data_IF_015350601623
#
_entry.id   IF_015350601623
#
_cell.length_a   1.000
_cell.length_b   1.000
_cell.length_c   1.000
_cell.angle_alpha   90.00
_cell.angle_beta   90.00
_cell.angle_gamma   90.00
#
_symmetry.space_group_name_H-M   'P 1'
#
loop_
_entity.id
_entity.type
_entity.pdbx_description
1 polymer ?
#
# COMPACT_ATOMS: atom_id res chain seq x y z
N UNK A 1 -3.02 -17.39 25.79
CA UNK A 1 -2.06 -18.00 25.08
C UNK A 1 -1.81 -16.79 23.75
N UNK A 2 -0.01 -16.56 23.84
CA UNK A 2 0.03 -15.96 22.56
C UNK A 2 0.31 -17.47 21.57
N UNK A 3 -0.48 -17.26 19.83
CA UNK A 3 -0.13 -18.06 18.78
C UNK A 3 1.28 -18.00 18.87
N UNK A 4 1.68 -19.08 18.23
CA UNK A 4 3.34 -19.36 18.15
C UNK A 4 3.06 -19.60 16.41
N UNK A 5 2.06 -19.54 15.81
CA UNK A 5 2.23 -19.57 14.37
C UNK A 5 2.96 -18.30 13.86
N UNK A 6 4.16 -18.59 12.96
CA UNK A 6 4.10 -16.87 12.18
C UNK A 6 2.94 -16.57 11.38
N UNK A 7 2.34 -15.03 11.40
CA UNK A 7 1.47 -14.67 10.32
C UNK A 7 1.92 -14.83 8.89
N UNK A 8 0.52 -15.46 8.07
CA UNK A 8 0.56 -15.07 6.85
C UNK A 8 0.41 -13.99 6.31
N UNK A 9 0.70 -13.75 5.07
CA UNK A 9 0.71 -12.96 4.31
C UNK A 9 -0.70 -12.12 4.49
N UNK A 10 -1.84 -12.51 4.54
CA UNK A 10 -3.34 -12.43 4.17
C UNK A 10 -3.34 -11.85 6.08
N UNK A 11 -3.25 -12.29 6.90
CA UNK A 11 -2.77 -11.81 8.05
C UNK A 11 -2.51 -10.39 8.40
N UNK A 12 -1.31 -10.06 7.99
CA UNK A 12 -1.01 -8.69 7.54
C UNK A 12 -1.67 -7.50 7.23
N UNK A 13 -2.22 -8.00 5.95
CA UNK A 13 -3.47 -7.42 4.90
C UNK A 13 -4.89 -7.19 5.46
N UNK A 14 -5.36 -8.11 6.56
CA UNK A 14 -6.12 -8.32 7.51
C UNK A 14 -6.02 -6.97 8.62
N UNK A 15 -4.96 -7.01 9.43
CA UNK A 15 -4.55 -5.95 10.20
C UNK A 15 -4.40 -4.61 9.62
N UNK A 16 -4.09 -4.17 8.78
CA UNK A 16 -3.93 -3.44 7.41
C UNK A 16 -5.54 -2.68 7.50
N UNK A 17 -6.59 -3.59 6.64
CA UNK A 17 -7.68 -3.22 6.27
C UNK A 17 -8.37 -2.82 7.82
N UNK A 18 -8.43 -3.52 9.32
CA UNK A 18 -8.51 -3.26 10.52
C UNK A 18 -8.79 -1.69 10.64
N UNK A 19 -7.13 -1.22 10.62
CA UNK A 19 -6.79 -0.15 11.08
C UNK A 19 -6.41 1.10 10.33
N UNK A 20 -6.84 1.28 9.40
CA UNK A 20 -6.52 1.99 8.14
C UNK A 20 -7.55 2.94 7.91
N UNK A 21 -7.69 4.44 8.02
CA UNK A 21 -9.23 5.37 7.64
C UNK A 21 -9.66 4.80 7.00
N UNK A 22 -11.35 5.06 6.62
CA UNK A 22 -12.64 4.63 5.61
C UNK A 22 -11.83 5.79 4.04
N UNK A 23 -11.57 6.73 4.45
CA UNK A 23 -10.83 7.59 3.61
C UNK A 23 -9.52 7.71 3.33
N UNK A 24 -8.99 6.56 3.42
CA UNK A 24 -7.59 6.76 3.56
C UNK A 24 -7.38 6.58 1.75
N UNK A 25 -6.43 7.25 1.20
CA UNK A 25 -6.27 6.61 -0.04
C UNK A 25 -5.36 5.93 -0.13
N UNK A 26 -5.12 4.32 -0.74
CA UNK A 26 -4.48 3.20 -0.84
C UNK A 26 -3.60 3.03 -2.44
N UNK A 27 -2.18 3.29 -2.19
CA UNK A 27 -1.30 3.08 -3.73
C UNK A 27 -0.94 1.14 -3.08
N UNK A 28 -0.98 0.75 -3.68
CA UNK A 28 -0.49 -0.64 -4.43
C UNK A 28 0.19 -0.79 -5.11
N UNK A 29 1.49 -1.68 -4.76
CA UNK A 29 2.41 -2.09 -5.87
C UNK A 29 1.75 -3.11 -6.18
N UNK A 30 2.48 -3.32 -7.87
CA UNK A 30 1.89 -4.61 -9.05
C UNK A 30 2.35 -5.84 -7.99
N UNK A 31 1.62 -7.03 -8.55
CA UNK A 31 1.59 -8.11 -8.52
C UNK A 31 0.69 -8.75 -6.44
N UNK A 32 1.35 -9.25 -5.82
CA UNK A 32 0.52 -9.79 -4.55
C UNK A 32 -0.03 -8.59 -3.68
N UNK A 33 0.85 -7.47 -3.91
CA UNK A 33 -0.25 -6.50 -2.82
C UNK A 33 -1.43 -5.63 -3.28
N UNK A 34 -1.41 -5.43 -5.01
CA UNK A 34 -2.48 -5.18 -5.68
C UNK A 34 -3.58 -6.35 -5.41
N UNK A 35 -3.44 -7.58 -5.47
CA UNK A 35 -4.28 -8.96 -5.92
C UNK A 35 -4.95 -8.89 -4.09
N UNK A 36 -4.08 -9.33 -3.11
CA UNK A 36 -4.77 -9.31 -1.71
C UNK A 36 -5.46 -7.79 -1.84
N UNK A 37 -5.14 -6.97 -1.49
CA UNK A 37 -5.84 -5.44 -1.43
C UNK A 37 -6.91 -5.69 -1.71
N UNK A 38 -7.14 -5.84 -2.71
CA UNK A 38 -8.68 -5.51 -3.98
C UNK A 38 -9.37 -7.20 -3.54
N UNK A 39 -8.88 -8.06 -2.80
CA UNK A 39 -9.66 -9.28 -2.38
C UNK A 39 -10.18 -8.66 -1.06
N UNK A 40 -9.53 -8.15 -0.21
CA UNK A 40 -9.60 -7.95 1.53
C UNK A 40 -10.29 -6.63 1.68
N UNK A 41 -10.12 -5.49 0.53
CA UNK A 41 -10.33 -4.00 1.04
C UNK A 41 -10.33 -3.72 -0.39
N UNK A 42 -11.54 -3.66 -1.17
CA UNK A 42 -11.58 -3.17 -2.60
C UNK A 42 -12.73 -1.69 -2.31
N UNK A 43 -12.28 -0.96 -2.44
CA UNK A 43 -12.71 0.86 -2.33
C UNK A 43 -11.99 1.66 -3.56
N UNK A 44 -12.82 2.70 -3.88
CA UNK A 44 -12.59 3.76 -4.69
C UNK A 44 -11.61 4.63 -4.39
N UNK A 45 -11.22 4.52 -3.40
CA UNK A 45 -9.92 5.02 -2.42
C UNK A 45 -8.60 4.87 -2.89
N UNK A 46 -8.64 3.32 -3.49
CA UNK A 46 -7.59 2.34 -3.52
C UNK A 46 -7.15 2.63 -5.28
N UNK A 47 -5.86 2.87 -5.81
CA UNK A 47 -5.15 2.98 -6.52
C UNK A 47 -4.66 1.52 -6.88
N UNK A 48 -4.33 0.69 -7.61
CA UNK A 48 -3.55 -0.42 -7.97
C UNK A 48 -2.53 -0.27 -8.99
N UNK A 49 -1.63 0.03 -9.18
CA UNK A 49 -0.50 -0.50 -10.03
C UNK A 49 -0.48 -0.94 -10.43
N UNK A 50 -0.61 -1.92 -11.63
CA UNK A 50 -0.29 -3.05 -12.67
C UNK A 50 1.32 -2.97 -13.40
N UNK A 51 1.05 -2.12 -13.95
CA UNK A 51 1.72 -2.14 -14.88
C UNK A 51 3.49 -0.84 -14.62
N UNK A 52 3.40 -0.76 -13.63
CA UNK A 52 4.80 0.43 -13.25
C UNK A 52 5.44 -0.14 -12.12
N UNK A 53 6.83 -1.34 -12.34
CA UNK A 53 6.77 -1.70 -10.96
C UNK A 53 7.82 -0.14 -10.11
N UNK A 54 7.66 -0.02 -8.67
CA UNK A 54 8.74 0.85 -8.28
C UNK A 54 7.72 2.33 -7.99
N UNK A 55 6.63 2.39 -9.11
CA UNK A 55 6.13 3.44 -8.88
C UNK A 55 5.27 3.71 -7.87
N UNK A 56 4.69 2.94 -6.88
CA UNK A 56 3.61 3.17 -6.08
C UNK A 56 4.20 4.52 -5.02
N UNK A 57 5.49 4.39 -5.04
CA UNK A 57 6.41 5.21 -3.49
C UNK A 57 5.86 6.75 -4.64
N UNK A 58 7.03 7.22 -5.18
CA UNK A 58 6.99 8.51 -5.91
C UNK A 58 4.95 8.89 -6.54
N UNK A 59 4.39 8.15 -6.88
CA UNK A 59 2.61 7.80 -7.27
C UNK A 59 2.27 8.80 -5.52
N UNK A 60 2.23 7.56 -4.30
CA UNK A 60 1.89 8.10 -2.89
C UNK A 60 2.19 9.10 -2.60
N UNK A 61 3.47 9.64 -2.72
CA UNK A 61 4.51 11.41 -2.30
C UNK A 61 3.50 12.25 -3.17
N UNK A 62 3.10 12.33 -4.70
CA UNK A 62 2.53 13.37 -5.12
C UNK A 62 1.19 12.99 -4.97
N UNK A 63 0.36 11.90 -4.40
CA UNK A 63 -0.96 12.03 -4.18
C UNK A 63 -0.86 12.83 -3.02
N UNK A 64 0.25 12.37 -1.57
CA UNK A 64 0.09 13.18 -0.47
C UNK A 64 0.31 14.74 -0.66
N UNK A 65 1.13 15.26 -1.27
CA UNK A 65 1.28 16.96 -2.01
C UNK A 65 -0.09 17.68 -2.09
N UNK A 66 -0.57 16.41 -3.20
CA UNK A 66 -1.98 17.40 -4.01
C UNK A 66 -3.07 17.07 -3.34
N UNK A 67 -3.40 16.51 -1.84
CA UNK A 67 -4.10 16.14 -1.14
C UNK A 67 -3.87 15.59 0.48
N UNK A 68 -3.07 16.82 0.86
CA UNK A 68 -2.84 16.92 1.88
C UNK A 68 -3.45 17.16 3.34
N UNK A 69 -5.15 17.07 3.13
CA UNK A 69 -6.21 16.59 4.46
C UNK A 69 -6.79 15.26 4.20
N UNK A 70 -5.72 14.32 3.63
CA UNK A 70 -6.37 13.16 3.11
C UNK A 70 -4.99 12.38 3.50
N UNK A 71 -5.46 11.22 4.42
CA UNK A 71 -4.32 10.04 4.81
C UNK A 71 -3.70 9.09 3.65
N UNK A 72 -2.45 9.66 3.12
CA UNK A 72 -2.01 8.40 1.99
C UNK A 72 -1.67 7.18 2.41
N UNK A 73 -1.49 5.88 1.68
CA UNK A 73 -0.48 4.98 2.03
C UNK A 73 0.05 4.34 0.86
N UNK A 74 0.76 3.53 1.06
CA UNK A 74 1.90 2.90 0.68
C UNK A 74 1.65 1.24 0.76
N UNK A 75 1.03 0.23 -0.06
CA UNK A 75 1.36 -1.26 0.26
C UNK A 75 2.54 -1.85 -0.78
N UNK A 76 3.59 -1.73 -0.40
CA UNK A 76 4.88 -1.94 -1.63
C UNK A 76 5.69 -2.84 -0.80
N UNK A 77 6.45 -3.81 -1.28
CA UNK A 77 7.61 -4.55 -1.37
C UNK A 77 9.05 -4.18 -1.49
N UNK A 78 9.60 -4.61 -1.12
CA UNK A 78 11.46 -4.19 -0.50
C UNK A 78 11.58 -3.82 -2.14
N UNK A 79 12.08 -4.71 -3.19
CA UNK A 79 12.09 -4.35 -4.31
C UNK A 79 11.49 -3.11 -4.97
N UNK A 80 10.30 -3.42 -5.16
CA UNK A 80 10.02 -1.91 -5.47
C UNK A 80 9.80 -0.43 -4.97
N UNK A 81 10.70 -0.54 -3.61
CA UNK A 81 11.02 0.49 -3.05
C UNK A 81 12.51 0.90 -3.21
N UNK A 82 13.31 -0.35 -3.20
CA UNK A 82 14.55 -0.04 -3.81
C UNK A 82 14.53 0.48 -5.15
N UNK A 83 14.02 0.35 -6.33
CA UNK A 83 14.03 1.03 -8.10
C UNK A 83 13.75 2.42 -8.00
N UNK A 84 12.65 2.90 -6.35
CA UNK A 84 12.67 4.35 -6.51
C UNK A 84 12.94 4.70 -5.12
N UNK A 85 13.88 4.40 -4.37
CA UNK A 85 14.33 4.81 -3.28
C UNK A 85 14.49 6.64 -2.90
N UNK A 86 15.32 7.05 -3.92
CA UNK A 86 15.50 8.81 -4.14
C UNK A 86 14.58 9.43 -4.15
N UNK A 87 13.02 8.58 -4.27
CA UNK A 87 12.14 9.60 -4.15
C UNK A 87 11.72 10.03 -2.65
N UNK A 88 12.38 9.40 -1.71
CA UNK A 88 12.24 9.59 0.03
C UNK A 88 13.15 10.47 0.29
N UNK A 89 14.03 11.76 -0.68
CA UNK A 89 15.05 12.24 -0.26
C UNK A 89 14.08 13.49 -1.17
N UNK A 90 13.78 14.30 -0.05
CA UNK A 90 13.15 15.70 -0.03
C UNK A 90 13.61 16.41 0.65
#
# INVERSE_FOLDING_TARGET
>A
MVNLTPPTREDHYLVLADILPDDALVVTSLGNASYLWAVIRDRAENFYLEDAMGLALPLAIGLAVAKPDRPVFIIQGDGGLLMHMGALVT
#
